data_IF_548611387673
#
_entry.id   IF_548611387673
#
_cell.length_a   1.000
_cell.length_b   1.000
_cell.length_c   1.000
_cell.angle_alpha   90.00
_cell.angle_beta   90.00
_cell.angle_gamma   90.00
#
_symmetry.space_group_name_H-M   'P 1'
#
loop_
_entity.id
_entity.type
_entity.pdbx_description
1 polymer ?
#
# COMPACT_ATOMS: atom_id res chain seq x y z
N UNK A 1 -16.77 -2.00 32.87
CA UNK A 1 -17.10 -1.42 34.47
C UNK A 1 -15.49 -1.69 34.77
N UNK A 2 -14.49 -2.66 35.02
CA UNK A 2 -13.67 -3.11 35.87
C UNK A 2 -12.23 -2.06 34.75
N UNK A 3 -11.96 -2.12 33.77
CA UNK A 3 -11.02 -1.53 33.17
C UNK A 3 -11.52 0.24 33.29
N UNK A 4 -12.41 0.91 32.95
CA UNK A 4 -13.09 2.18 33.32
C UNK A 4 -12.55 3.08 34.76
N UNK A 5 -13.41 2.11 35.89
CA UNK A 5 -13.06 2.31 37.36
C UNK A 5 -11.46 2.33 37.34
N UNK A 6 -10.77 1.36 36.81
CA UNK A 6 -9.00 1.09 37.14
C UNK A 6 -8.36 2.22 36.35
N UNK A 7 -8.35 2.44 35.18
CA UNK A 7 -8.29 3.94 34.76
C UNK A 7 -7.91 5.19 35.40
N UNK A 8 -9.59 5.16 35.50
CA UNK A 8 -9.88 6.64 36.15
C UNK A 8 -9.36 6.85 37.91
N UNK A 9 -9.01 5.61 38.51
CA UNK A 9 -8.51 5.72 39.68
C UNK A 9 -7.00 5.78 39.71
N UNK A 10 -6.60 5.36 38.59
CA UNK A 10 -4.72 5.74 38.13
C UNK A 10 -4.95 7.27 37.73
N UNK A 11 -5.67 7.46 36.66
CA UNK A 11 -5.75 9.23 36.03
C UNK A 11 -5.42 10.04 37.19
N UNK A 12 -6.98 9.64 38.31
CA UNK A 12 -6.96 10.75 39.51
C UNK A 12 -6.09 10.97 40.26
N UNK A 13 -5.58 9.29 40.82
CA UNK A 13 -4.03 9.52 41.25
C UNK A 13 -2.78 9.89 41.04
N UNK A 14 -2.78 10.02 39.97
CA UNK A 14 -1.25 10.71 39.11
C UNK A 14 -1.47 11.99 39.36
N UNK A 15 -1.37 13.03 39.80
CA UNK A 15 -1.13 14.64 40.52
C UNK A 15 -1.40 14.38 42.13
N UNK A 16 -0.64 14.98 42.73
CA UNK A 16 -1.03 15.71 43.91
C UNK A 16 -1.72 17.55 43.70
N UNK A 17 -2.37 17.74 44.59
CA UNK A 17 -3.34 19.00 44.95
C UNK A 17 -2.50 19.94 44.80
N UNK A 18 -2.59 20.73 43.12
CA UNK A 18 -1.56 22.02 43.16
C UNK A 18 -0.51 21.70 42.03
N UNK A 19 -0.41 20.26 41.88
CA UNK A 19 0.58 20.04 40.40
C UNK A 19 0.23 19.87 39.24
N UNK A 20 0.33 21.02 38.50
CA UNK A 20 -0.15 21.14 36.74
C UNK A 20 0.91 20.91 36.03
N UNK A 21 1.80 20.14 36.09
CA UNK A 21 2.66 19.25 35.26
C UNK A 21 1.97 18.40 34.30
N UNK A 22 2.03 17.67 33.56
CA UNK A 22 1.35 16.26 32.41
C UNK A 22 2.54 15.76 33.05
N UNK A 23 1.55 13.80 33.53
CA UNK A 23 2.47 12.51 33.88
C UNK A 23 1.82 11.56 32.70
N UNK A 24 3.12 10.46 32.77
CA UNK A 24 2.70 9.13 32.03
C UNK A 24 1.75 8.41 33.23
N UNK A 25 0.57 8.10 32.48
CA UNK A 25 0.09 7.14 33.58
C UNK A 25 0.88 5.50 33.00
N UNK A 26 1.10 4.62 34.33
CA UNK A 26 1.38 3.50 34.70
C UNK A 26 0.77 2.72 35.27
N UNK A 27 0.11 1.48 34.91
CA UNK A 27 0.05 0.56 35.76
C UNK A 27 -1.57 0.21 34.77
N UNK A 28 -2.01 -1.10 35.58
CA UNK A 28 -3.09 -2.01 34.63
C UNK A 28 -3.25 -1.65 33.15
N UNK A 29 -4.14 -1.64 32.81
CA UNK A 29 -3.73 -1.58 30.72
C UNK A 29 -3.32 -0.16 30.02
N UNK A 30 -2.99 0.85 31.11
CA UNK A 30 -2.20 1.38 30.48
C UNK A 30 -0.42 0.81 30.30
N UNK A 31 -0.12 0.09 30.54
CA UNK A 31 1.11 -0.92 30.26
C UNK A 31 0.46 -1.09 28.84
N UNK A 32 -0.62 -1.38 28.32
CA UNK A 32 -0.33 -1.42 26.61
C UNK A 32 -0.81 -0.62 26.08
N UNK A 33 -2.13 -0.02 26.41
CA UNK A 33 -2.51 1.17 25.48
C UNK A 33 -2.21 2.52 26.18
N UNK A 34 -2.87 3.51 25.32
CA UNK A 34 -2.16 4.98 26.00
C UNK A 34 -3.38 5.50 26.39
N UNK A 35 -4.51 5.38 25.86
CA UNK A 35 -5.99 5.71 26.34
C UNK A 35 -7.08 4.77 27.13
N UNK A 36 -6.56 4.32 28.13
CA UNK A 36 -7.59 2.67 28.68
C UNK A 36 -8.92 3.03 28.89
N UNK A 37 -9.06 4.44 29.26
CA UNK A 37 -10.62 4.30 29.45
C UNK A 37 -10.89 4.55 28.01
N UNK A 38 -10.75 4.90 27.01
CA UNK A 38 -11.21 4.65 26.07
C UNK A 38 -11.62 3.70 25.42
N UNK A 39 -10.65 2.46 25.44
CA UNK A 39 -10.48 1.20 25.28
C UNK A 39 -11.84 0.25 26.16
N UNK A 40 -11.86 0.76 27.50
CA UNK A 40 -13.20 0.54 28.49
C UNK A 40 -13.94 0.71 28.28
N UNK A 41 -14.34 1.88 27.72
CA UNK A 41 -15.68 2.51 27.14
C UNK A 41 -16.29 1.99 26.09
N UNK A 42 -15.22 1.66 24.93
CA UNK A 42 -15.10 0.21 23.81
C UNK A 42 -15.92 -0.77 24.09
N UNK A 43 -15.27 -1.72 24.98
CA UNK A 43 -15.56 -2.73 25.31
C UNK A 43 -16.61 -2.88 25.82
N UNK A 44 -16.84 -1.74 27.09
CA UNK A 44 -18.89 -1.68 27.47
C UNK A 44 -19.35 -2.05 26.71
N UNK A 45 -19.65 -0.78 25.62
CA UNK A 45 -20.59 -0.50 24.54
C UNK A 45 -21.25 -2.12 23.51
N UNK A 46 -19.67 -2.71 23.00
CA UNK A 46 -19.72 -3.72 22.39
C UNK A 46 -20.45 -5.23 23.14
N UNK A 47 -20.13 -5.00 24.86
CA UNK A 47 -20.42 -5.57 25.16
C UNK A 47 -22.27 -5.30 25.44
N UNK A 48 -22.65 -4.18 25.92
CA UNK A 48 -24.39 -3.72 25.95
C UNK A 48 -24.60 -3.91 24.28
N UNK A 49 -24.21 -3.83 23.27
CA UNK A 49 -24.53 -4.39 21.96
C UNK A 49 -24.81 -5.60 21.89
N UNK A 50 -24.43 -6.78 22.17
CA UNK A 50 -24.37 -8.08 22.29
C UNK A 50 -25.10 -9.05 23.00
N UNK A 51 -25.41 -7.86 23.71
CA UNK A 51 -26.67 -8.25 25.10
C UNK A 51 -27.98 -7.78 24.63
N UNK A 52 -27.72 -6.53 24.19
CA UNK A 52 -29.17 -6.10 23.49
C UNK A 52 -29.83 -6.51 22.27
N UNK A 53 -28.75 -6.58 21.75
CA UNK A 53 -29.46 -7.80 19.86
C UNK A 53 -30.09 -6.33 19.21
N UNK A 54 -30.04 -5.18 19.35
CA UNK A 54 -30.53 -4.35 18.71
C UNK A 54 -29.86 -3.47 17.37
N UNK A 55 -30.05 -3.42 16.53
CA UNK A 55 -29.28 -2.38 15.71
C UNK A 55 -29.31 -0.96 16.10
N UNK A 56 -30.26 -0.50 17.26
CA UNK A 56 -29.52 0.68 17.95
C UNK A 56 -28.93 0.51 18.60
N UNK A 57 -28.54 -0.50 19.53
CA UNK A 57 -27.58 -0.57 20.11
C UNK A 57 -25.96 -0.88 19.19
N UNK A 58 -26.16 -1.69 18.66
CA UNK A 58 -25.16 -1.78 17.45
C UNK A 58 -24.77 -0.30 16.69
N UNK A 59 -25.23 0.20 16.38
CA UNK A 59 -25.35 1.68 15.70
C UNK A 59 -24.47 2.84 16.63
N UNK A 60 -25.13 2.30 17.81
CA UNK A 60 -24.51 3.21 19.26
C UNK A 60 -23.00 3.06 19.67
N UNK A 61 -22.63 1.66 19.61
CA UNK A 61 -21.55 1.30 19.65
C UNK A 61 -20.20 1.72 19.03
N UNK A 62 -20.82 1.40 17.31
CA UNK A 62 -20.13 1.91 16.58
C UNK A 62 -19.41 3.46 16.28
N UNK A 63 -20.81 4.30 16.44
CA UNK A 63 -20.76 5.83 16.68
C UNK A 63 -19.63 6.07 17.89
N UNK A 64 -19.67 5.37 18.84
CA UNK A 64 -18.89 5.48 19.99
C UNK A 64 -17.60 4.90 19.57
N UNK A 65 -17.19 4.23 19.25
CA UNK A 65 -15.97 3.83 18.68
C UNK A 65 -15.47 4.64 17.81
N UNK A 66 -16.21 4.68 16.63
CA UNK A 66 -16.03 6.24 15.64
C UNK A 66 -15.42 7.47 16.24
N UNK A 67 -15.67 7.87 16.98
CA UNK A 67 -15.69 9.50 17.94
C UNK A 67 -14.24 9.16 19.16
N UNK A 68 -14.50 7.62 19.20
CA UNK A 68 -13.04 7.63 20.54
C UNK A 68 -12.02 7.45 20.42
N UNK A 69 -12.13 6.41 19.09
CA UNK A 69 -11.09 5.90 18.24
C UNK A 69 -9.81 7.12 17.46
N UNK A 70 -10.44 8.30 17.18
CA UNK A 70 -9.16 9.15 16.59
C UNK A 70 -8.89 10.44 17.58
N UNK A 71 -10.01 10.56 18.82
CA UNK A 71 -9.25 11.15 19.92
C UNK A 71 -8.18 10.76 20.47
N UNK A 72 -7.86 9.49 20.77
CA UNK A 72 -7.36 8.13 21.49
C UNK A 72 -6.19 8.00 20.16
N UNK A 73 -6.33 8.37 19.22
CA UNK A 73 -4.47 8.43 18.17
C UNK A 73 -4.21 9.98 18.45
N UNK A 74 -5.19 10.51 18.71
CA UNK A 74 -4.40 12.04 18.60
C UNK A 74 -3.66 12.53 20.10
N UNK A 75 -4.02 12.02 21.21
CA UNK A 75 -4.02 11.62 22.63
C UNK A 75 -2.17 10.86 22.52
N UNK A 76 -2.30 9.81 21.63
CA UNK A 76 -0.93 9.25 21.69
C UNK A 76 0.15 9.97 20.88
N UNK A 77 -0.60 10.68 20.17
CA UNK A 77 0.60 11.13 19.16
C UNK A 77 1.13 12.35 20.08
N UNK A 78 0.34 13.11 20.80
CA UNK A 78 0.81 14.22 21.56
C UNK A 78 1.76 13.33 22.60
N UNK A 79 1.26 12.91 23.57
CA UNK A 79 1.69 11.53 24.49
C UNK A 79 3.71 11.65 23.71
N UNK A 80 3.86 11.13 22.55
CA UNK A 80 4.99 11.00 21.78
C UNK A 80 5.76 11.97 21.68
N UNK A 81 4.92 13.19 21.26
CA UNK A 81 5.74 14.46 20.91
C UNK A 81 6.04 15.16 21.94
N UNK A 82 5.75 15.05 23.43
CA UNK A 82 5.54 15.43 24.85
C UNK A 82 6.76 14.94 25.37
N UNK A 83 6.76 13.31 25.13
CA UNK A 83 7.90 12.85 26.37
C UNK A 83 8.96 12.23 25.54
N UNK A 84 8.87 12.28 23.78
CA UNK A 84 10.12 11.80 23.24
C UNK A 84 10.20 10.37 23.51
N UNK A 85 11.41 9.55 23.69
CA UNK A 85 12.29 8.93 24.50
C UNK A 85 11.76 8.57 25.53
N UNK A 86 11.57 9.23 26.61
CA UNK A 86 11.18 8.92 28.01
C UNK A 86 9.30 8.30 27.76
N UNK A 87 8.64 8.35 26.80
CA UNK A 87 7.18 7.32 26.34
C UNK A 87 7.70 6.14 26.11
N UNK A 88 7.27 4.99 26.47
CA UNK A 88 7.13 3.77 26.26
C UNK A 88 6.76 3.38 24.55
N UNK A 89 7.61 3.44 24.17
CA UNK A 89 7.32 3.06 22.10
C UNK A 89 6.44 1.68 22.15
N UNK A 90 6.46 1.13 22.95
CA UNK A 90 5.77 -0.47 22.71
C UNK A 90 4.29 -0.44 23.04
N UNK A 91 3.69 1.19 23.76
CA UNK A 91 2.50 1.29 23.39
C UNK A 91 1.65 1.87 22.68
N UNK A 92 0.51 1.28 22.33
CA UNK A 92 -0.57 1.25 21.82
C UNK A 92 -1.51 2.46 22.25
N UNK A 93 -2.59 3.10 21.03
CA UNK A 93 -3.15 4.29 21.33
C UNK A 93 -4.75 4.02 22.34
N UNK A 94 -5.46 2.35 21.34
CA UNK A 94 -6.55 1.96 22.05
C UNK A 94 -6.33 0.41 22.13
N UNK A 95 -6.21 0.14 20.71
CA UNK A 95 -6.01 -1.55 20.76
C UNK A 95 -4.74 -2.15 20.80
N UNK A 96 -4.60 -2.50 21.93
CA UNK A 96 -3.94 -3.49 22.10
C UNK A 96 -3.03 -4.89 21.32
N UNK A 97 -3.82 -5.28 20.51
CA UNK A 97 -3.36 -6.36 19.54
C UNK A 97 -4.09 -6.66 17.91
N UNK A 98 -4.05 -5.08 17.56
CA UNK A 98 -4.38 -5.04 16.05
C UNK A 98 -2.88 -4.52 15.76
N UNK A 99 -2.28 -5.32 14.34
CA UNK A 99 -1.42 -4.80 13.98
C UNK A 99 -1.72 -3.66 12.89
N UNK A 100 -1.87 -2.45 14.09
CA UNK A 100 -1.24 -0.83 13.06
C UNK A 100 -0.09 -1.30 12.34
N UNK A 101 -0.32 -1.66 11.00
CA UNK A 101 0.78 -0.88 9.89
C UNK A 101 0.95 0.41 10.76
N UNK A 102 1.99 0.98 11.90
CA UNK A 102 2.27 1.98 12.14
C UNK A 102 3.16 2.03 10.82
N UNK A 103 3.17 3.04 9.67
CA UNK A 103 4.85 2.81 9.12
C UNK A 103 5.62 3.62 10.38
N UNK A 104 6.11 2.51 10.56
CA UNK A 104 7.24 2.81 11.53
C UNK A 104 8.66 3.06 10.65
N UNK A 105 8.50 4.53 10.77
CA UNK A 105 9.54 5.63 9.59
C UNK A 105 10.58 5.68 10.97
N UNK A 106 10.61 4.74 11.50
CA UNK A 106 11.94 4.52 12.59
C UNK A 106 13.22 3.12 11.92
N UNK A 107 13.60 3.37 10.45
CA UNK A 107 14.30 3.04 9.86
C UNK A 107 15.10 4.33 9.69
N UNK A 108 16.04 4.36 9.38
CA UNK A 108 16.78 5.22 8.81
C UNK A 108 16.20 5.09 7.25
N UNK A 109 15.11 6.22 7.56
CA UNK A 109 14.81 6.54 5.87
C UNK A 109 15.43 7.20 5.34
N UNK A 110 16.55 6.67 4.93
CA UNK A 110 17.54 7.57 3.93
C UNK A 110 16.06 8.35 2.86
N UNK A 111 16.25 9.56 3.10
CA UNK A 111 15.35 10.78 2.53
C UNK A 111 16.12 10.19 0.72
N UNK A 112 15.25 9.47 0.36
CA UNK A 112 15.63 9.48 -0.88
C UNK A 112 15.13 10.81 -1.87
N UNK A 113 15.72 11.74 -1.68
CA UNK A 113 14.63 12.69 -2.78
C UNK A 113 15.19 12.65 -3.95
N UNK A 114 14.47 12.47 -5.23
CA UNK A 114 14.61 12.55 -6.55
C UNK A 114 13.25 13.25 -7.07
N UNK A 115 13.68 14.37 -7.93
CA UNK A 115 12.88 15.51 -8.42
C UNK A 115 12.28 15.32 -9.85
N UNK A 116 11.80 14.24 -10.25
CA UNK A 116 11.26 14.03 -12.06
C UNK A 116 11.35 15.33 -12.54
N UNK A 117 10.41 16.12 -12.11
CA UNK A 117 10.09 17.01 -12.75
C UNK A 117 10.70 18.24 -13.03
N UNK A 118 11.39 18.43 -12.32
CA UNK A 118 12.70 19.38 -12.44
C UNK A 118 14.18 18.61 -12.77
N UNK A 119 14.37 17.59 -12.80
CA UNK A 119 15.38 17.09 -12.85
C UNK A 119 15.53 16.43 -14.55
N UNK A 120 14.57 16.36 -14.95
CA UNK A 120 13.92 15.80 -16.36
C UNK A 120 14.68 16.57 -17.10
N UNK A 121 14.97 17.97 -17.55
CA UNK A 121 15.64 18.85 -18.47
C UNK A 121 16.97 18.21 -18.97
N UNK A 122 17.76 17.64 -17.48
CA UNK A 122 19.42 17.15 -18.20
C UNK A 122 19.39 15.64 -18.11
N UNK A 123 18.32 14.47 -17.74
CA UNK A 123 18.37 13.29 -18.05
C UNK A 123 18.35 12.66 -19.83
N UNK A 124 19.77 12.47 -20.39
CA UNK A 124 19.39 11.55 -21.18
C UNK A 124 19.55 10.07 -20.77
N UNK A 125 19.05 8.96 -22.22
CA UNK A 125 19.17 7.64 -22.25
C UNK A 125 20.67 7.28 -22.14
N UNK A 126 21.85 7.74 -21.78
CA UNK A 126 23.22 7.77 -21.39
C UNK A 126 23.30 7.74 -19.74
N UNK A 127 23.02 8.64 -19.32
CA UNK A 127 22.99 8.89 -17.55
C UNK A 127 21.82 7.53 -17.14
N UNK A 128 20.95 7.20 -17.95
CA UNK A 128 20.18 5.99 -17.46
C UNK A 128 21.15 4.74 -17.77
N UNK A 129 21.67 4.34 -18.62
CA UNK A 129 22.53 3.34 -18.89
C UNK A 129 23.22 3.22 -18.08
N UNK A 130 24.29 4.41 -17.41
CA UNK A 130 25.66 4.31 -16.60
C UNK A 130 25.21 4.11 -15.06
N UNK A 131 23.79 4.77 -14.97
CA UNK A 131 22.98 4.06 -13.80
C UNK A 131 22.94 3.08 -13.20
N UNK A 132 22.53 2.22 -14.31
CA UNK A 132 21.87 0.41 -14.60
C UNK A 132 23.22 -0.28 -14.25
N UNK A 133 24.68 -0.07 -15.26
CA UNK A 133 25.88 -0.30 -15.24
C UNK A 133 26.17 -0.37 -13.50
N UNK A 134 25.71 0.99 -12.77
CA UNK A 134 26.40 0.73 -11.85
C UNK A 134 25.71 0.17 -11.02
N UNK A 135 24.32 0.03 -10.80
CA UNK A 135 23.56 -0.91 -10.15
C UNK A 135 23.49 -2.44 -10.21
N UNK A 136 24.46 -2.70 -11.53
CA UNK A 136 24.22 -4.47 -11.99
C UNK A 136 25.94 -4.37 -11.19
N UNK A 137 26.72 -3.25 -10.83
CA UNK A 137 28.12 -3.86 -10.43
C UNK A 137 28.04 -3.63 -8.95
N UNK A 138 26.91 -3.42 -8.30
CA UNK A 138 26.72 -3.54 -6.73
C UNK A 138 25.79 -5.08 -6.56
N UNK A 139 25.07 -5.12 -7.44
CA UNK A 139 24.29 -6.29 -7.45
C UNK A 139 25.20 -7.84 -7.68
N UNK A 140 26.46 -7.32 -8.37
CA UNK A 140 27.53 -8.51 -8.41
C UNK A 140 27.97 -8.73 -6.86
N UNK A 141 28.56 -7.40 -6.12
CA UNK A 141 28.89 -7.32 -4.72
C UNK A 141 28.20 -7.78 -4.12
N UNK A 142 27.07 -7.38 -3.85
CA UNK A 142 26.00 -7.88 -2.66
C UNK A 142 24.89 -8.70 -3.59
N UNK A 143 24.64 -10.16 -3.42
CA UNK A 143 23.74 -11.05 -4.12
C UNK A 143 22.68 -10.86 -2.96
N UNK A 144 21.76 -10.27 -4.07
CA UNK A 144 20.24 -10.22 -3.55
C UNK A 144 19.96 -11.31 -2.46
N UNK A 145 19.60 -10.77 -1.42
CA UNK A 145 18.98 -11.95 -0.22
C UNK A 145 17.65 -12.45 -1.02
N UNK A 146 17.31 -13.79 -0.76
CA UNK A 146 16.18 -14.89 -1.57
C UNK A 146 14.89 -14.60 -1.28
N UNK A 147 15.17 -13.79 0.08
CA UNK A 147 13.82 -13.25 1.03
C UNK A 147 12.94 -12.02 0.59
N UNK A 148 13.30 -11.33 -0.54
CA UNK A 148 12.55 -9.73 -0.96
C UNK A 148 10.69 -10.08 -1.03
N UNK A 149 10.90 -11.50 -1.31
CA UNK A 149 9.12 -12.09 -1.35
C UNK A 149 8.75 -12.50 -0.42
N UNK A 150 9.18 -12.43 0.77
CA UNK A 150 9.36 -13.31 2.18
C UNK A 150 7.47 -12.70 2.56
N UNK A 151 7.63 -11.32 2.85
CA UNK A 151 6.32 -10.57 2.95
C UNK A 151 5.15 -10.55 1.81
N UNK A 152 5.61 -10.73 0.76
CA UNK A 152 4.52 -10.93 -0.12
C UNK A 152 3.43 -12.18 0.16
N UNK A 153 1.99 -12.40 -0.36
CA UNK A 153 1.21 -13.37 -0.21
C UNK A 153 1.64 -13.98 -1.61
N UNK A 154 1.72 -15.49 -1.84
CA UNK A 154 1.71 -16.49 -2.78
C UNK A 154 0.54 -15.93 -3.43
N UNK A 155 0.76 -15.72 -4.77
CA UNK A 155 -0.36 -15.72 -5.39
C UNK A 155 -0.92 -16.61 -5.77
N UNK A 156 -2.56 -16.63 -5.18
CA UNK A 156 -3.39 -18.23 -5.72
C UNK A 156 -3.68 -18.11 -6.68
N UNK A 157 -3.08 -19.51 -7.96
CA UNK A 157 -3.36 -19.36 -9.18
C UNK A 157 -4.55 -20.48 -9.76
N UNK A 158 -5.34 -20.65 -8.16
CA UNK A 158 -6.66 -21.82 -8.12
C UNK A 158 -8.08 -20.77 -8.23
N UNK A 159 -7.61 -19.43 -8.02
CA UNK A 159 -8.74 -18.94 -7.24
C UNK A 159 -9.97 -18.71 -8.32
N UNK A 160 -10.09 -18.90 -9.49
CA UNK A 160 -10.80 -19.34 -10.68
C UNK A 160 -10.93 -20.82 -10.94
N UNK A 161 -10.15 -21.09 -10.45
CA UNK A 161 -10.74 -22.99 -11.06
C UNK A 161 -12.05 -23.69 -10.40
N UNK A 162 -12.60 -24.04 -11.00
CA UNK A 162 -14.29 -25.07 -10.56
C UNK A 162 -13.35 -26.22 -10.42
N UNK A 163 -13.84 -26.70 -9.84
CA UNK A 163 -14.09 -28.35 -9.23
C UNK A 163 -13.52 -29.20 -10.44
N UNK A 164 -14.43 -28.91 -11.62
CA UNK A 164 -14.11 -29.68 -13.13
C UNK A 164 -12.74 -29.55 -13.68
N UNK A 165 -12.03 -28.24 -13.65
CA UNK A 165 -11.50 -27.44 -14.42
C UNK A 165 -10.05 -28.46 -13.39
N UNK A 166 -10.01 -28.30 -12.18
CA UNK A 166 -8.65 -29.30 -10.87
C UNK A 166 -8.96 -30.75 -11.53
N UNK A 167 -9.97 -31.20 -11.74
CA UNK A 167 -10.06 -32.58 -12.05
C UNK A 167 -9.75 -32.82 -13.04
N UNK A 168 -9.68 -31.92 -14.16
CA UNK A 168 -9.56 -31.92 -15.71
C UNK A 168 -7.47 -31.36 -15.68
N UNK A 169 -7.26 -30.79 -14.91
CA UNK A 169 -5.67 -30.76 -14.19
C UNK A 169 -5.00 -31.56 -14.19
N UNK A 170 -5.98 -32.14 -12.95
CA UNK A 170 -5.12 -33.53 -12.41
C UNK A 170 -4.98 -34.59 -13.42
N UNK A 171 -6.03 -34.92 -14.12
CA UNK A 171 -6.26 -35.84 -15.54
C UNK A 171 -5.32 -35.65 -16.30
N UNK A 172 -4.79 -34.73 -17.08
CA UNK A 172 -3.62 -34.01 -17.61
C UNK A 172 -2.70 -34.18 -17.29
N UNK A 173 -2.19 -33.63 -15.80
CA UNK A 173 -0.87 -34.58 -15.34
C UNK A 173 -0.66 -35.61 -14.66
N UNK A 174 -1.46 -36.18 -14.62
CA UNK A 174 -1.93 -37.95 -14.74
C UNK A 174 -1.48 -38.36 -15.81
N UNK A 175 -1.39 -38.11 -17.58
CA UNK A 175 -1.22 -37.97 -18.72
C UNK A 175 -2.29 -39.42 -18.92
N UNK A 176 -3.61 -38.96 -18.54
CA UNK A 176 -4.74 -39.64 -19.00
C UNK A 176 -5.83 -39.28 -20.52
N UNK A 177 -5.44 -40.02 -21.10
CA UNK A 177 -6.50 -39.50 -22.36
C UNK A 177 -7.90 -39.15 -22.36
N UNK A 178 -7.43 -37.89 -22.79
CA UNK A 178 -9.30 -36.95 -22.21
C UNK A 178 -10.09 -37.54 -23.29
N UNK A 179 -11.23 -38.86 -23.17
CA UNK A 179 -12.00 -39.79 -23.51
C UNK A 179 -12.49 -38.59 -24.97
N UNK A 180 -12.52 -39.78 -25.83
CA UNK A 180 -12.55 -39.17 -27.43
C UNK A 180 -14.19 -38.78 -27.27
N UNK A 181 -14.66 -37.62 -28.01
CA UNK A 181 -16.75 -37.30 -27.72
C UNK A 181 -17.05 -38.43 -28.61
N UNK A 182 -17.85 -38.98 -27.47
CA UNK A 182 -18.59 -40.28 -28.65
C UNK A 182 -19.72 -39.48 -29.45
N UNK A 183 -19.62 -39.40 -30.78
CA UNK A 183 -20.40 -38.92 -32.13
C UNK A 183 -21.72 -39.73 -32.16
N UNK A 184 -21.38 -41.07 -31.45
CA UNK A 184 -22.63 -41.83 -31.77
C UNK A 184 -24.11 -41.36 -31.34
N UNK A 185 -23.95 -40.82 -30.12
CA UNK A 185 -24.87 -40.12 -29.54
C UNK A 185 -25.86 -38.97 -30.40
N UNK A 186 -25.53 -38.90 -31.21
CA UNK A 186 -25.99 -38.04 -33.07
C UNK A 186 -26.28 -38.94 -33.87
N UNK A 187 -26.13 -39.96 -33.88
CA UNK A 187 -26.50 -41.35 -35.04
C UNK A 187 -27.26 -42.12 -34.43
N UNK A 188 -28.31 -42.85 -35.34
CA UNK A 188 -28.96 -43.82 -34.88
C UNK A 188 -28.09 -44.74 -35.77
N UNK A 189 -27.49 -46.00 -35.82
CA UNK A 189 -26.89 -46.93 -36.39
C UNK A 189 -27.68 -47.90 -36.39
N UNK A 190 -28.28 -48.66 -37.35
CA UNK A 190 -29.29 -49.18 -37.99
C UNK A 190 -27.97 -50.58 -38.08
N UNK A 191 -28.96 -51.47 -36.93
CA UNK A 191 -28.33 -52.89 -36.83
C UNK A 191 -28.06 -53.87 -38.26
N UNK A 192 -27.16 -54.45 -38.46
CA UNK A 192 -27.24 -55.42 -39.89
C UNK A 192 -28.35 -56.37 -39.94
N UNK A 193 -28.84 -56.81 -41.08
CA UNK A 193 -29.48 -58.21 -41.04
C UNK A 193 -29.15 -59.35 -40.09
N UNK A 194 -27.88 -59.76 -39.96
CA UNK A 194 -27.31 -60.82 -39.09
C UNK A 194 -26.67 -59.95 -37.69
N UNK A 195 -27.73 -59.18 -37.18
CA UNK A 195 -27.18 -58.36 -35.71
C UNK A 195 -27.95 -59.29 -34.51
N UNK A 196 -27.29 -59.35 -33.49
CA UNK A 196 -27.53 -60.15 -32.39
C UNK A 196 -29.15 -59.17 -31.90
N UNK A 197 -29.81 -59.70 -30.59
CA UNK A 197 -30.85 -58.87 -29.97
C UNK A 197 -30.26 -58.57 -29.40
N UNK A 198 -29.55 -58.33 -28.93
CA UNK A 198 -28.76 -57.41 -28.19
C UNK A 198 -28.18 -56.27 -28.48
N UNK A 199 -27.83 -55.98 -29.60
CA UNK A 199 -27.69 -54.88 -30.52
C UNK A 199 -28.72 -54.30 -30.89
N UNK A 200 -29.63 -55.15 -31.52
CA UNK A 200 -31.21 -54.29 -31.52
C UNK A 200 -31.85 -53.71 -29.91
N UNK A 201 -31.98 -54.07 -29.54
CA UNK A 201 -31.96 -53.44 -28.14
C UNK A 201 -31.25 -52.32 -27.69
N UNK A 202 -30.20 -52.12 -27.39
CA UNK A 202 -29.32 -51.17 -27.27
C UNK A 202 -29.38 -50.06 -28.48
N UNK A 203 -29.87 -50.64 -29.69
CA UNK A 203 -30.05 -49.49 -31.23
C UNK A 203 -31.34 -48.80 -30.92
N UNK A 204 -32.40 -50.23 -30.01
CA UNK A 204 -33.93 -48.74 -29.22
C UNK A 204 -33.62 -48.00 -28.23
N UNK A 205 -32.41 -48.71 -27.49
CA UNK A 205 -32.58 -47.52 -26.73
C UNK A 205 -32.13 -46.23 -26.91
N UNK A 206 -30.94 -46.28 -28.05
CA UNK A 206 -30.33 -44.87 -28.60
C UNK A 206 -31.81 -44.06 -29.20
N UNK A 207 -32.75 -44.97 -29.56
CA UNK A 207 -33.56 -44.56 -30.50
C UNK A 207 -34.41 -43.76 -29.33
N UNK A 208 -34.95 -44.29 -28.44
CA UNK A 208 -35.54 -43.21 -27.68
C UNK A 208 -35.05 -42.27 -26.71
N UNK A 209 -33.46 -42.55 -26.34
CA UNK A 209 -32.80 -41.16 -26.30
C UNK A 209 -32.79 -40.22 -27.04
N UNK A 210 -32.33 -40.15 -28.09
CA UNK A 210 -32.48 -39.66 -29.03
C UNK A 210 -34.26 -38.65 -29.36
N UNK A 211 -35.16 -39.28 -29.47
CA UNK A 211 -36.06 -38.61 -29.13
C UNK A 211 -36.00 -38.21 -28.11
N UNK A 212 -36.18 -38.52 -27.01
CA UNK A 212 -36.23 -37.63 -26.04
C UNK A 212 -35.30 -36.31 -25.78
N UNK A 213 -34.01 -36.40 -26.51
CA UNK A 213 -33.76 -35.04 -26.88
C UNK A 213 -33.91 -34.32 -27.82
N UNK A 214 -34.48 -35.00 -28.87
CA UNK A 214 -35.51 -33.83 -29.74
C UNK A 214 -36.50 -33.67 -29.32
N UNK A 215 -37.53 -34.09 -28.64
CA UNK A 215 -38.50 -33.44 -27.82
C UNK A 215 -37.49 -31.98 -27.02
N UNK A 216 -36.88 -32.34 -26.02
CA UNK A 216 -35.99 -31.37 -25.09
C UNK A 216 -35.59 -30.17 -26.10
N UNK A 217 -34.66 -30.25 -26.84
CA UNK A 217 -34.36 -29.63 -27.83
C UNK A 217 -35.53 -28.51 -28.91
N UNK A 218 -36.99 -29.71 -29.09
CA UNK A 218 -37.90 -28.69 -29.42
C UNK A 218 -38.56 -27.57 -28.26
N UNK A 219 -38.66 -28.06 -26.99
CA UNK A 219 -39.00 -27.17 -25.88
C UNK A 219 -37.99 -26.07 -25.66
N UNK A 220 -36.67 -26.48 -25.52
CA UNK A 220 -35.84 -25.37 -25.85
C UNK A 220 -35.88 -24.18 -26.97
N UNK A 221 -35.98 -24.67 -28.10
CA UNK A 221 -35.88 -23.89 -28.86
C UNK A 221 -37.19 -22.77 -28.89
N UNK A 222 -38.64 -23.34 -28.57
CA UNK A 222 -39.82 -22.77 -27.95
C UNK A 222 -39.66 -21.75 -27.32
N UNK A 223 -39.22 -21.89 -25.53
CA UNK A 223 -38.18 -21.38 -24.97
C UNK A 223 -37.12 -20.08 -25.86
N UNK A 224 -36.54 -20.42 -26.40
CA UNK A 224 -35.85 -19.10 -26.96
C UNK A 224 -36.47 -18.77 -27.55
N UNK A 225 -37.11 -19.53 -28.90
CA UNK A 225 -37.91 -18.12 -29.52
C UNK A 225 -38.85 -16.80 -28.58
N UNK A 226 -39.60 -17.46 -27.93
CA UNK A 226 -40.27 -16.74 -27.06
C UNK A 226 -39.49 -15.83 -26.07
N UNK A 227 -38.49 -16.11 -25.01
CA UNK A 227 -37.80 -15.24 -24.50
C UNK A 227 -36.56 -14.99 -24.78
N UNK A 228 -35.91 -15.50 -25.53
CA UNK A 228 -34.37 -15.37 -26.17
C UNK A 228 -34.05 -14.20 -26.14
N UNK A 229 -34.99 -13.23 -27.58
CA UNK A 229 -34.80 -11.57 -27.23
C UNK A 229 -34.77 -11.14 -26.34
N UNK A 230 -36.09 -11.09 -25.09
CA UNK A 230 -36.01 -9.76 -24.25
C UNK A 230 -34.71 -10.48 -23.37
N UNK A 231 -34.89 -12.07 -23.09
CA UNK A 231 -33.45 -11.96 -22.11
C UNK A 231 -32.10 -11.58 -22.45
N UNK A 232 -31.78 -11.23 -23.89
CA UNK A 232 -30.26 -10.90 -24.13
C UNK A 232 -30.41 -9.76 -24.23
N UNK A 233 -31.70 -8.77 -24.38
CA UNK A 233 -31.69 -7.41 -23.94
C UNK A 233 -31.58 -7.10 -22.71
N UNK A 234 -32.30 -7.61 -21.79
CA UNK A 234 -31.72 -7.43 -20.50
C UNK A 234 -30.76 -7.97 -20.11
N UNK A 235 -29.75 -8.69 -20.63
CA UNK A 235 -28.31 -9.06 -20.65
C UNK A 235 -27.38 -7.96 -20.85
N UNK A 236 -27.77 -7.47 -22.25
CA UNK A 236 -27.05 -5.82 -22.70
C UNK A 236 -27.22 -5.40 -21.83
N UNK A 237 -28.49 -4.73 -21.00
CA UNK A 237 -28.55 -3.67 -19.97
C UNK A 237 -27.43 -4.07 -18.77
N UNK A 238 -27.37 -5.29 -18.32
CA UNK A 238 -26.76 -5.54 -17.31
C UNK A 238 -25.16 -5.64 -17.67
N UNK A 239 -24.70 -5.45 -18.66
CA UNK A 239 -23.60 -5.44 -19.25
C UNK A 239 -23.24 -4.63 -19.38
N UNK A 240 -23.94 -3.35 -20.00
CA UNK A 240 -24.04 -1.73 -19.90
C UNK A 240 -23.67 -0.82 -18.88
N UNK A 241 -24.71 -1.74 -17.70
CA UNK A 241 -24.54 -0.94 -16.35
C UNK A 241 -23.11 -1.22 -15.61
N UNK A 242 -22.64 -2.59 -15.71
CA UNK A 242 -21.96 -2.93 -15.36
C UNK A 242 -20.57 -2.15 -15.91
N UNK A 243 -20.11 -2.00 -17.40
CA UNK A 243 -19.15 -1.35 -17.87
C UNK A 243 -19.12 0.07 -17.73
N UNK A 244 -20.28 1.34 -17.26
CA UNK A 244 -20.67 2.24 -16.72
C UNK A 244 -20.12 2.34 -15.58
N UNK A 245 -20.17 1.33 -14.80
CA UNK A 245 -20.01 1.49 -13.40
C UNK A 245 -18.62 1.12 -13.26
N UNK A 246 -17.55 0.26 -13.68
CA UNK A 246 -16.38 0.66 -14.25
C UNK A 246 -15.71 1.81 -14.84
N UNK A 247 -15.96 2.20 -15.35
CA UNK A 247 -15.64 3.43 -15.99
C UNK A 247 -15.78 4.55 -15.74
N UNK A 248 -16.74 4.41 -14.13
CA UNK A 248 -16.80 5.18 -13.22
C UNK A 248 -15.65 5.48 -12.13
N UNK A 249 -15.65 3.85 -11.97
CA UNK A 249 -14.32 3.78 -10.97
C UNK A 249 -12.74 4.39 -11.52
N UNK A 250 -12.72 3.69 -12.71
CA UNK A 250 -11.87 4.31 -13.33
C UNK A 250 -11.23 6.13 -13.66
N UNK A 251 -12.55 6.52 -13.66
CA UNK A 251 -12.60 7.84 -14.25
C UNK A 251 -12.01 8.34 -12.41
N UNK A 252 -12.57 8.26 -11.45
CA UNK A 252 -12.20 8.39 -10.50
C UNK A 252 -10.64 8.30 -9.87
N UNK A 253 -10.50 7.07 -10.00
CA UNK A 253 -9.10 6.85 -10.05
C UNK A 253 -7.94 7.65 -10.66
N UNK A 254 -8.39 8.36 -12.04
CA UNK A 254 -7.24 8.81 -12.76
C UNK A 254 -7.94 10.32 -12.32
N UNK A 255 -9.08 10.74 -11.55
CA UNK A 255 -8.70 11.79 -11.21
C UNK A 255 -7.70 12.23 -10.21
N UNK A 256 -7.71 10.82 -9.00
CA UNK A 256 -7.16 11.09 -8.25
C UNK A 256 -5.37 11.45 -8.49
N UNK A 257 -5.15 10.63 -9.07
CA UNK A 257 -3.79 10.23 -9.72
C UNK A 257 -3.74 11.50 -10.50
N UNK A 258 -4.67 12.41 -11.05
CA UNK A 258 -4.28 13.52 -11.68
C UNK A 258 -3.43 14.88 -10.68
N UNK A 259 -4.92 14.53 -9.66
CA UNK A 259 -4.36 15.34 -8.00
C UNK A 259 -3.13 15.25 -7.61
N UNK A 260 -3.03 14.26 -7.34
CA UNK A 260 -1.92 13.78 -6.83
C UNK A 260 -0.41 14.17 -7.74
N UNK A 261 0.10 14.07 -8.77
CA UNK A 261 0.40 14.55 -9.78
C UNK A 261 0.37 15.83 -9.86
N UNK A 262 -0.58 16.76 -9.57
CA UNK A 262 -0.66 18.09 -9.33
C UNK A 262 0.09 18.37 -8.13
N UNK A 263 -0.12 18.11 -7.30
CA UNK A 263 0.19 18.10 -5.56
C UNK A 263 1.90 18.25 -5.72
N UNK A 264 2.28 16.69 -6.35
CA UNK A 264 3.67 16.45 -6.52
C UNK A 264 4.58 17.42 -7.08
N UNK A 265 4.13 17.73 -8.92
CA UNK A 265 4.51 19.07 -9.30
C UNK A 265 4.92 20.17 -8.98
N UNK A 266 3.75 20.63 -7.97
CA UNK A 266 3.88 22.07 -6.92
C UNK A 266 5.24 22.06 -6.06
N UNK A 267 4.84 20.95 -5.39
CA UNK A 267 5.85 20.92 -4.03
C UNK A 267 7.28 20.86 -5.01
N UNK A 268 7.61 20.05 -5.98
CA UNK A 268 8.83 19.37 -6.55
C UNK A 268 9.29 21.13 -7.03
N UNK A 269 8.67 21.95 -7.68
CA UNK A 269 9.00 23.42 -8.52
C UNK A 269 9.14 24.00 -7.51
N UNK A 270 8.29 24.08 -5.99
CA UNK A 270 8.64 25.05 -4.82
C UNK A 270 10.37 24.74 -4.61
N UNK A 271 10.93 23.18 -4.40
CA UNK A 271 12.05 22.87 -3.75
C UNK A 271 12.67 23.33 -4.82
N UNK A 272 12.61 23.32 -5.91
CA UNK A 272 13.51 23.53 -6.99
C UNK A 272 13.79 25.08 -7.37
N UNK A 273 12.90 26.15 -7.04
CA UNK A 273 12.97 27.47 -6.82
C UNK A 273 14.40 27.90 -5.99
N UNK A 274 13.65 26.50 -4.62
CA UNK A 274 14.98 26.94 -3.53
C UNK A 274 15.89 26.75 -3.63
N UNK A 275 16.24 25.37 -4.25
CA UNK A 275 17.67 24.87 -4.41
C UNK A 275 18.42 25.77 -5.75
N UNK A 276 17.59 26.14 -6.98
CA UNK A 276 18.91 27.05 -7.40
C UNK A 276 18.74 28.50 -6.79
N UNK A 277 17.71 29.08 -5.93
CA UNK A 277 18.29 30.23 -4.81
C UNK A 277 19.63 29.50 -3.81
N UNK A 278 19.96 28.56 -3.81
CA UNK A 278 20.91 28.08 -2.47
C UNK A 278 21.77 28.07 -3.61
N UNK A 279 22.00 27.60 -4.75
CA UNK A 279 22.69 27.24 -5.81
C UNK A 279 23.41 28.49 -6.28
N UNK A 280 22.82 29.49 -6.54
CA UNK A 280 23.11 30.85 -6.27
C UNK A 280 24.16 31.47 -5.61
N UNK A 281 23.27 31.11 -4.43
CA UNK A 281 23.99 31.83 -3.33
C UNK A 281 25.63 31.31 -2.93
N UNK A 282 25.55 29.67 -2.96
CA UNK A 282 26.59 29.25 -2.77
C UNK A 282 27.86 29.72 -3.57
N UNK A 283 27.51 29.74 -5.14
CA UNK A 283 28.33 30.11 -6.01
C UNK A 283 28.53 31.46 -5.92
N UNK A 284 28.11 32.32 -5.23
CA UNK A 284 28.38 33.80 -5.00
C UNK A 284 29.14 33.99 -3.75
N UNK A 285 28.97 33.08 -3.28
CA UNK A 285 30.10 32.85 -1.76
C UNK A 285 31.32 32.37 -2.04
N UNK A 286 31.56 31.29 -3.07
CA UNK A 286 32.60 30.35 -3.42
C UNK A 286 33.49 31.47 -4.25
N UNK A 287 32.71 32.33 -4.77
CA UNK A 287 33.38 33.05 -5.60
C UNK A 287 33.90 34.69 -4.92
N UNK A 288 33.32 34.96 -3.76
CA UNK A 288 33.89 35.89 -3.30
C UNK A 288 34.63 35.64 -2.33
N UNK A 289 34.92 34.27 -1.40
CA UNK A 289 36.37 33.60 -1.05
C UNK A 289 36.88 33.56 -2.15
N UNK A 290 37.17 33.26 -3.10
CA UNK A 290 38.53 33.19 -4.07
C UNK A 290 38.63 34.60 -4.08
N UNK A 291 37.84 35.53 -4.54
CA UNK A 291 38.37 37.06 -4.83
C UNK A 291 38.79 37.78 -3.19
N UNK A 292 38.57 37.13 -2.50
CA UNK A 292 39.05 37.29 -1.06
C UNK A 292 40.50 36.82 -1.34
N UNK A 293 40.84 35.79 -1.53
CA UNK A 293 42.02 35.27 -1.07
C UNK A 293 42.93 35.63 -2.14
N UNK A 294 42.36 36.09 -3.27
CA UNK A 294 43.10 36.47 -3.85
C UNK A 294 43.80 38.01 -3.81
N UNK A 295 42.50 38.64 -3.20
CA UNK A 295 42.97 40.01 -2.83
C UNK A 295 44.26 40.06 -1.47
N UNK A 296 44.39 39.53 -0.21
CA UNK A 296 44.36 39.05 0.66
C UNK A 296 46.17 38.44 -0.17
N UNK A 297 46.38 37.72 -0.86
CA UNK A 297 47.35 37.07 -1.38
C UNK A 297 48.46 38.69 -1.80
N UNK A 298 47.47 39.57 -2.55
CA UNK A 298 47.86 40.27 -3.45
C UNK A 298 48.46 41.97 -2.31
N UNK A 299 47.72 41.83 -0.83
CA UNK A 299 47.85 42.87 -0.18
C UNK A 299 49.26 42.05 0.59
N UNK A 300 49.62 40.84 0.83
CA UNK A 300 50.60 40.33 1.45
C UNK A 300 51.82 40.62 0.53
N UNK A 301 51.86 40.45 -0.84
CA UNK A 301 53.02 41.12 -2.10
C UNK A 301 53.25 42.13 -1.44
N UNK A 302 52.17 42.96 -1.34
CA UNK A 302 52.46 44.80 -1.55
C UNK A 302 53.52 44.96 0.17
N UNK A 303 52.63 44.60 1.36
CA UNK A 303 53.37 44.44 2.56
C UNK A 303 55.08 43.99 2.23
N UNK A 304 54.72 42.66 1.97
CA UNK A 304 56.07 42.18 1.74
C UNK A 304 57.35 43.22 0.92
N UNK A 305 56.77 44.38 -0.08
CA UNK A 305 57.63 45.08 -1.32
C UNK A 305 57.72 46.50 -0.28
N UNK A 306 56.85 46.38 0.76
CA UNK A 306 56.84 47.88 1.63
C UNK A 306 57.80 47.60 2.41
N UNK A 307 58.01 46.74 3.58
CA UNK A 307 58.84 46.15 4.18
C UNK A 307 60.18 46.08 3.88
N UNK A 308 60.71 45.18 2.68
CA UNK A 308 61.57 45.28 1.63
C UNK A 308 62.35 46.57 1.39
N UNK A 309 61.56 47.77 1.27
CA UNK A 309 61.56 49.16 0.73
C UNK A 309 61.95 50.07 2.36
N UNK A 310 61.72 49.63 3.35
CA UNK A 310 61.61 50.59 4.92
C UNK A 310 62.86 49.43 5.31
N UNK A 311 63.45 48.51 4.94
CA UNK A 311 64.26 47.73 6.09
C UNK A 311 63.76 47.19 7.22
N UNK A 312 62.61 46.50 7.77
CA UNK A 312 62.04 46.10 8.53
C UNK A 312 61.93 44.97 8.58
N UNK A 313 62.36 43.57 9.20
CA UNK A 313 62.69 42.81 9.01
C UNK A 313 61.42 41.84 9.73
N UNK A 314 60.53 41.07 8.49
CA UNK A 314 59.35 41.04 8.67
C UNK A 314 58.89 39.39 9.64
N UNK A 315 59.87 39.09 10.40
CA UNK A 315 59.44 38.05 11.27
C UNK A 315 59.43 38.83 12.22
N UNK A 316 59.50 40.21 12.65
CA UNK A 316 59.12 40.89 14.20
C UNK A 316 57.54 41.66 14.29
N UNK A 317 56.76 41.35 13.25
CA UNK A 317 55.46 41.78 13.05
C UNK A 317 54.55 40.92 13.51
N UNK A 318 55.00 39.34 13.33
CA UNK A 318 53.97 38.16 13.43
C UNK A 318 54.61 38.00 15.13
N UNK A 319 55.33 38.74 15.72
CA UNK A 319 55.51 38.20 16.93
C UNK A 319 54.61 39.28 17.72
N UNK A 320 53.97 40.60 17.27
CA UNK A 320 52.83 41.28 18.60
C UNK A 320 51.85 41.00 18.08
N UNK A 321 50.84 39.98 17.18
CA UNK A 321 49.78 39.90 16.96
C UNK A 321 49.17 38.63 17.48
N UNK A 322 49.93 37.79 18.43
CA UNK A 322 49.39 36.77 18.97
C UNK A 322 48.85 37.29 21.00
#
# INVERSE_FOLDING_TARGET
>A
MFINLRADFILRTLRRPGEKCYKIPHGGMFKYVSCANFLGEIIEWIGYAIYAQSTASLAFALFTAANTIPRAKLHHKWYLNKFGNNYPQDRKAVIPMLPICQDKGEGNEVFLDALPYIDDINYTEEHKQLALKLIEAEMRRFPMTKNYLRNFPEPDYDKFLTQRLIEHQQQIANKQEIPKLDLLRYEVPTPGRAANKKAWLSAIDNCKAQLSNQNLRKINLELLLEYGSEAHLRSNEILKSQVESSEAELYKIRSELYELNARRKRSQMQAGEELTSLGQGWVELVTKNAGMEIAIDALEKEIKTIAKRLKVDPGLVEKESK
#
